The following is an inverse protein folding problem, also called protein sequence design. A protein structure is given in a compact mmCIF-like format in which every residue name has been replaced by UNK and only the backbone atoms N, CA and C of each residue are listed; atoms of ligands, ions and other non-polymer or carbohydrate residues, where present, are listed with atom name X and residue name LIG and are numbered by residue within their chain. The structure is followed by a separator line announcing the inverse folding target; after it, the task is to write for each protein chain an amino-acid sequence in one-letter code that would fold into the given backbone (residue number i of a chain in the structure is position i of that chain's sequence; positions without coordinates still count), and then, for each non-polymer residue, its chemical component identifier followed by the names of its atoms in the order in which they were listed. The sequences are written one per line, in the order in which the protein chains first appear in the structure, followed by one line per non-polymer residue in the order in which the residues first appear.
data_IF_094182770256
#
_entry.id   IF_094182770256
#
_cell.length_a   1.000
_cell.length_b   1.000
_cell.length_c   1.000
_cell.angle_alpha   90.00
_cell.angle_beta   90.00
_cell.angle_gamma   90.00
#
_symmetry.space_group_name_H-M   'P 1'
#
loop_
_entity.id
_entity.type
_entity.pdbx_description
1 polymer ?
#
# COMPACT_ATOMS: atom_id res chain seq x y z
N UNK A 1 -5.06 15.58 -4.17
CA UNK A 1 -4.03 14.64 -5.41
C UNK A 1 -3.23 14.06 -5.19
N UNK A 2 -2.15 14.50 -4.11
CA UNK A 2 -1.05 14.06 -3.88
C UNK A 2 -1.08 13.82 -2.24
N UNK A 3 -0.89 12.13 -1.62
CA UNK A 3 -1.22 11.93 -0.41
C UNK A 3 0.69 11.32 0.27
N UNK A 4 0.99 12.15 1.30
CA UNK A 4 2.39 11.35 1.63
C UNK A 4 1.70 11.39 3.00
N UNK A 5 2.06 9.96 3.74
CA UNK A 5 1.32 9.55 4.94
C UNK A 5 2.34 9.20 5.23
N UNK A 6 2.60 8.79 7.11
CA UNK A 6 3.07 8.20 7.59
C UNK A 6 2.19 6.91 8.10
N UNK A 7 1.97 6.03 8.09
CA UNK A 7 1.07 5.02 8.41
C UNK A 7 1.41 4.03 9.65
N UNK A 8 1.33 3.25 10.20
CA UNK A 8 1.72 2.66 11.02
C UNK A 8 0.64 0.93 10.74
N UNK A 9 1.78 0.23 10.60
CA UNK A 9 1.34 -1.50 9.86
C UNK A 9 2.01 -2.64 11.11
N UNK A 10 1.42 -3.19 11.81
CA UNK A 10 1.47 -4.24 12.57
C UNK A 10 2.68 -3.85 13.55
N UNK A 11 2.46 -2.71 13.92
CA UNK A 11 3.01 -2.22 14.96
C UNK A 11 4.57 -1.22 14.72
N UNK A 12 4.77 -1.43 13.16
CA UNK A 12 5.80 -0.67 12.04
C UNK A 12 5.50 0.37 11.41
N UNK A 13 6.86 1.62 11.28
CA UNK A 13 6.32 2.81 10.66
C UNK A 13 6.85 2.94 9.11
N UNK A 14 6.03 2.66 8.73
CA UNK A 14 5.28 2.77 6.85
C UNK A 14 5.30 3.87 6.43
N UNK A 15 5.71 4.11 5.76
CA UNK A 15 5.30 5.43 4.48
C UNK A 15 4.66 5.27 3.18
N UNK A 16 3.40 6.14 3.02
CA UNK A 16 2.34 5.66 2.12
C UNK A 16 2.18 6.99 1.41
N UNK A 17 2.50 6.76 0.05
CA UNK A 17 2.47 7.96 -1.11
C UNK A 17 1.13 7.36 -2.05
N UNK A 18 0.42 8.49 -2.61
CA UNK A 18 -0.29 8.63 -3.55
C UNK A 18 0.30 9.73 -4.65
N UNK A 19 0.61 9.26 -5.72
CA UNK A 19 0.90 10.73 -7.22
C UNK A 19 0.20 10.30 -8.33
N UNK A 20 -0.80 11.29 -8.41
CA UNK A 20 -1.52 11.34 -9.66
C UNK A 20 -0.69 11.33 -11.23
N UNK A 21 -1.14 11.13 -11.78
CA UNK A 21 -0.03 10.89 -13.38
C UNK A 21 -1.26 10.74 -14.86
N UNK A 22 -0.75 11.11 -15.31
CA UNK A 22 -1.30 11.19 -16.76
C UNK A 22 -0.96 9.79 -17.47
N UNK A 23 -1.80 8.74 -18.13
CA UNK A 23 -1.73 7.90 -18.86
C UNK A 23 -2.57 7.92 -20.20
N UNK A 24 -2.44 7.97 -21.73
CA UNK A 24 -2.65 8.27 -22.40
C UNK A 24 -4.42 9.39 -22.32
N UNK A 25 -4.23 10.50 -22.11
CA UNK A 25 -5.34 11.62 -21.65
C UNK A 25 -6.15 11.48 -20.97
N UNK A 26 -5.39 10.01 -19.94
CA UNK A 26 -6.70 10.10 -19.01
C UNK A 26 -5.85 10.20 -17.66
N UNK A 27 -6.82 10.75 -16.37
CA UNK A 27 -5.94 10.74 -14.75
C UNK A 27 -5.73 9.09 -14.25
N UNK A 28 -4.81 9.01 -13.41
CA UNK A 28 -4.49 8.02 -13.07
C UNK A 28 -3.67 8.25 -11.90
N UNK A 29 -3.45 7.75 -10.99
CA UNK A 29 -3.21 7.34 -9.33
C UNK A 29 -2.31 6.34 -9.15
N UNK A 30 -1.13 6.56 -8.98
CA UNK A 30 -0.15 5.54 -8.59
C UNK A 30 0.14 5.29 -6.96
N UNK A 31 -0.35 4.66 -6.17
CA UNK A 31 0.36 4.45 -4.83
C UNK A 31 1.22 3.43 -4.68
N UNK A 32 2.40 4.12 -3.47
CA UNK A 32 3.16 3.78 -2.96
C UNK A 32 3.49 3.09 -1.47
N UNK A 33 3.92 1.97 -1.19
CA UNK A 33 3.72 1.81 0.69
C UNK A 33 4.91 0.92 0.46
N UNK A 34 5.57 1.40 1.67
CA UNK A 34 7.40 0.86 2.21
C UNK A 34 7.36 1.36 3.72
N UNK A 35 8.21 0.02 4.18
CA UNK A 35 7.85 0.15 5.86
C UNK A 35 9.37 0.48 5.79
N UNK A 36 10.17 1.60 6.34
CA UNK A 36 11.58 1.67 6.43
C UNK A 36 12.57 0.70 7.62
N UNK A 37 13.04 -0.10 7.50
CA UNK A 37 13.89 -0.55 8.88
C UNK A 37 12.64 -1.79 9.35
N UNK A 38 11.81 -2.30 8.74
CA UNK A 38 11.38 -3.54 8.81
C UNK A 38 11.10 -4.56 7.81
N UNK A 39 10.98 -4.03 6.48
CA UNK A 39 11.40 -5.27 5.18
C UNK A 39 11.29 -4.32 3.86
N UNK A 40 12.15 -4.71 2.98
CA UNK A 40 12.54 -4.49 1.67
C UNK A 40 11.38 -4.47 0.74
N UNK A 41 10.19 -4.84 1.03
CA UNK A 41 8.77 -5.46 0.43
C UNK A 41 8.54 -3.53 0.17
N UNK A 42 7.89 -3.60 -1.13
CA UNK A 42 7.15 -2.33 -1.51
C UNK A 42 5.99 -2.83 -1.50
N UNK A 43 4.44 -2.39 -1.61
CA UNK A 43 3.20 -2.29 -1.70
C UNK A 43 3.16 -1.43 -3.18
N UNK A 44 2.59 -1.71 -3.64
CA UNK A 44 1.92 -0.91 -5.31
C UNK A 44 0.97 -0.89 -6.03
N UNK A 45 -0.05 0.11 -6.51
CA UNK A 45 -1.13 -0.45 -7.14
C UNK A 45 -1.22 1.14 -7.90
N UNK A 46 -1.68 0.94 -9.33
CA UNK A 46 -2.46 2.00 -10.07
C UNK A 46 -3.95 1.68 -10.57
N UNK A 47 -4.42 2.67 -10.30
CA UNK A 47 -5.81 3.19 -10.58
C UNK A 47 -6.54 4.28 -10.74
N UNK A 48 -7.63 4.29 -11.79
CA UNK A 48 -7.91 5.61 -12.34
C UNK A 48 -8.83 6.25 -11.02
N UNK A 49 -9.61 5.09 -9.71
CA UNK A 49 -10.15 5.79 -8.87
C UNK A 49 -8.91 6.13 -7.62
N UNK A 50 -9.11 7.81 -7.21
CA UNK A 50 -8.14 8.26 -6.34
C UNK A 50 -8.62 7.65 -4.88
N UNK A 51 -9.45 7.20 -4.51
CA UNK A 51 -10.07 6.83 -3.32
C UNK A 51 -9.88 5.33 -3.20
N UNK A 52 -9.73 4.41 -4.23
CA UNK A 52 -9.38 3.21 -4.16
C UNK A 52 -7.89 2.77 -4.42
N UNK A 53 -6.91 3.53 -4.30
CA UNK A 53 -5.28 3.65 -5.30
C UNK A 53 -4.83 2.89 -3.39
N UNK A 54 -4.86 3.41 -2.25
CA UNK A 54 -5.23 3.54 -1.41
C UNK A 54 -4.72 2.26 -0.47
N UNK A 55 -6.36 1.73 -0.53
CA UNK A 55 -6.63 0.55 -0.41
C UNK A 55 -6.06 -0.72 -0.85
N UNK A 56 -5.47 -0.76 -2.13
CA UNK A 56 -5.60 -1.30 -3.42
C UNK A 56 -3.86 -1.43 -2.79
N UNK A 57 -3.24 -0.53 -2.70
CA UNK A 57 -1.73 -0.46 -2.29
C UNK A 57 -1.22 -1.08 -1.26
N UNK A 58 -1.87 -0.47 0.34
CA UNK A 58 -1.73 -1.52 1.45
C UNK A 58 -1.84 -3.03 0.97
N UNK A 59 -3.31 -3.32 0.63
CA UNK A 59 -3.78 -5.26 0.08
C UNK A 59 -2.00 -5.61 -0.32
N UNK A 60 -1.61 -4.75 -1.75
CA UNK A 60 -0.66 -5.97 -2.06
C UNK A 60 0.68 -5.59 -1.07
N UNK A 61 0.73 -4.89 -0.39
CA UNK A 61 1.73 -4.78 0.28
C UNK A 61 1.95 -5.91 1.69
N UNK A 62 0.28 -6.39 2.13
CA UNK A 62 0.05 -6.91 3.11
C UNK A 62 0.01 -8.90 2.66
N UNK A 63 -0.70 -8.73 1.11
CA UNK A 63 -0.17 -9.85 0.33
C UNK A 63 1.58 -10.30 -0.21
N UNK A 64 2.12 -9.23 -0.06
CA UNK A 64 3.62 -9.52 -0.11
C UNK A 64 4.13 -10.26 1.14
N UNK A 65 4.09 -9.31 2.17
CA UNK A 65 4.66 -9.96 3.31
C UNK A 65 4.03 -10.83 4.44
N UNK A 66 2.94 -11.42 3.76
CA UNK A 66 2.00 -12.71 4.26
C UNK A 66 3.02 -13.88 3.33
N UNK A 67 3.24 -13.43 1.94
CA UNK A 67 3.61 -14.71 1.28
C UNK A 67 5.82 -14.64 1.45
N UNK A 68 5.62 -13.77 1.87
CA UNK A 68 7.33 -13.70 2.42
C UNK A 68 7.29 -13.89 3.71
N UNK A 69 6.65 -14.55 4.25
CA UNK A 69 6.86 -15.29 5.88
C UNK A 69 6.63 -14.18 6.66
N UNK A 70 6.58 -12.69 6.71
CA UNK A 70 7.10 -11.59 7.20
C UNK A 70 5.45 -11.23 8.70
N UNK A 71 4.35 -12.05 8.61
CA UNK A 71 3.41 -11.64 8.73
C UNK A 71 2.42 -12.80 8.94
N UNK A 72 1.23 -13.08 9.73
CA UNK A 72 0.57 -14.81 9.90
C UNK A 72 -0.75 -14.45 8.85
N UNK A 73 -1.19 -15.30 8.75
CA UNK A 73 -2.52 -15.73 7.94
C UNK A 73 -3.53 -14.71 8.71
N UNK A 74 -3.05 -14.66 10.16
CA UNK A 74 -4.73 -14.18 10.90
C UNK A 74 -4.27 -12.58 10.76
N UNK A 75 -2.96 -11.77 10.91
CA UNK A 75 -2.70 -10.83 10.33
C UNK A 75 -2.93 -10.12 9.22
N UNK A 76 -2.70 -11.16 8.52
CA UNK A 76 -3.50 -10.48 7.04
C UNK A 76 -5.11 -10.70 7.04
N UNK A 77 -5.94 -11.49 7.66
CA UNK A 77 -7.01 -11.47 7.64
C UNK A 77 -7.55 -10.25 8.96
N UNK A 78 -6.80 -10.28 9.65
CA UNK A 78 -7.53 -8.74 10.22
C UNK A 78 -7.29 -7.39 9.61
N UNK A 79 -6.28 -6.99 8.88
CA UNK A 79 -6.12 -6.32 7.77
C UNK A 79 -6.80 -6.38 6.86
N UNK A 80 -7.19 -7.14 6.13
CA UNK A 80 -8.04 -7.41 4.88
C UNK A 80 -9.26 -7.51 5.23
N UNK A 81 -9.98 -7.70 6.30
CA UNK A 81 -11.79 -7.19 6.66
C UNK A 81 -11.61 -6.40 7.53
N UNK A 82 -10.96 -5.21 7.85
CA UNK A 82 -11.33 -4.43 8.21
C UNK A 82 -10.95 -2.72 6.90
#
# INVERSE_FOLDING_TARGET
LWRNEETELLGHKCRFTVKPYIKRIQLYYRGKMWCPGWTPIRGEASTRNHSGVAGRTARDFVQKAFRDGLISEQDAKRWLNS
#
